data_IF_866304471336
#
_entry.id   IF_866304471336
#
_cell.length_a   1.000
_cell.length_b   1.000
_cell.length_c   1.000
_cell.angle_alpha   90.00
_cell.angle_beta   90.00
_cell.angle_gamma   90.00
#
_symmetry.space_group_name_H-M   'P 1'
#
loop_
_entity.id
_entity.type
_entity.pdbx_description
1 polymer ?
#
# COMPACT_ATOMS: atom_id res chain seq x y z
N UNK A 1 -5.35 10.45 -1.04
CA UNK A 1 -4.09 10.30 -1.21
C UNK A 1 -3.75 8.99 -0.43
N UNK A 2 -2.52 8.53 -0.89
CA UNK A 2 -2.20 7.60 0.24
C UNK A 2 -0.56 8.16 0.80
N UNK A 3 -0.33 7.92 2.03
CA UNK A 3 1.17 8.39 2.53
C UNK A 3 1.84 6.67 3.15
N UNK A 4 3.17 6.10 2.91
CA UNK A 4 3.66 5.19 3.42
C UNK A 4 5.19 6.17 4.04
N UNK A 5 5.60 5.65 5.88
CA UNK A 5 6.55 6.17 6.45
C UNK A 5 7.33 5.13 7.12
N UNK A 6 8.59 5.29 6.44
CA UNK A 6 9.29 3.98 7.35
C UNK A 6 10.80 4.69 7.16
N UNK A 7 11.33 3.41 7.87
CA UNK A 7 13.30 3.37 8.04
C UNK A 7 13.28 4.06 9.80
N UNK A 8 14.24 5.20 10.05
CA UNK A 8 13.93 6.24 11.03
C UNK A 8 12.71 6.84 11.05
N UNK A 9 11.68 6.08 11.21
CA UNK A 9 10.30 6.80 11.04
C UNK A 9 9.77 8.09 11.92
N UNK A 10 9.16 8.82 10.88
CA UNK A 10 8.74 10.28 11.44
C UNK A 10 7.22 10.15 11.25
N UNK A 11 6.32 10.07 12.21
CA UNK A 11 4.87 9.16 11.74
C UNK A 11 4.34 10.74 11.36
N UNK A 12 4.75 11.81 11.58
CA UNK A 12 3.78 13.37 11.09
C UNK A 12 4.22 13.56 9.06
N UNK A 13 4.87 12.88 9.03
CA UNK A 13 4.73 12.57 7.33
C UNK A 13 3.25 11.61 6.91
N UNK A 14 2.31 11.10 7.90
CA UNK A 14 1.46 10.79 7.56
C UNK A 14 0.62 11.50 7.56
N UNK A 15 -0.16 12.09 8.63
CA UNK A 15 -1.45 13.34 8.58
C UNK A 15 -0.83 14.14 7.73
N UNK A 16 0.48 14.89 7.63
CA UNK A 16 0.96 16.18 7.09
C UNK A 16 0.73 16.14 6.07
N UNK A 17 1.31 15.49 5.32
CA UNK A 17 1.32 14.84 4.26
C UNK A 17 -0.03 14.68 3.36
N UNK A 18 -1.13 13.70 4.05
CA UNK A 18 -2.50 13.90 3.46
C UNK A 18 -3.04 15.14 3.72
N UNK A 19 -3.11 15.90 4.35
CA UNK A 19 -3.50 17.56 5.07
C UNK A 19 -3.09 18.17 3.42
N UNK A 20 -1.76 18.45 3.63
CA UNK A 20 -1.06 19.25 2.21
C UNK A 20 -2.02 18.80 0.90
N UNK A 21 -2.21 17.40 0.57
CA UNK A 21 -2.45 16.68 -0.25
C UNK A 21 -4.08 17.24 -0.25
N UNK A 22 -4.36 17.21 0.83
CA UNK A 22 -6.32 17.73 0.57
C UNK A 22 -6.75 19.36 0.37
N UNK A 23 -5.42 20.12 0.81
CA UNK A 23 -5.64 21.49 0.39
C UNK A 23 -5.03 21.79 -0.72
N UNK A 24 -4.73 20.70 -1.93
CA UNK A 24 -4.68 20.90 -3.18
C UNK A 24 -3.44 20.98 -3.53
N UNK A 25 -2.37 20.39 -2.75
CA UNK A 25 -0.74 20.17 -3.34
C UNK A 25 -0.71 18.84 -4.29
N UNK A 26 -0.04 18.50 -4.89
CA UNK A 26 0.74 17.23 -5.39
C UNK A 26 1.61 16.69 -4.81
N UNK A 27 0.94 15.26 -4.52
CA UNK A 27 2.24 14.29 -3.96
C UNK A 27 4.05 14.69 -3.50
N UNK A 28 4.35 15.02 -5.18
CA UNK A 28 5.76 15.87 -5.08
C UNK A 28 5.83 17.39 -4.27
N UNK A 29 4.97 17.76 -4.38
CA UNK A 29 4.99 19.41 -3.27
C UNK A 29 4.66 19.21 -1.78
N UNK A 30 4.00 17.89 -1.55
CA UNK A 30 3.74 17.82 -0.28
C UNK A 30 5.08 17.27 -0.04
N UNK A 31 5.48 16.01 -0.07
CA UNK A 31 6.70 15.78 -0.02
C UNK A 31 7.81 17.05 -0.05
N UNK A 32 8.19 17.17 -0.77
CA UNK A 32 9.27 18.49 -0.93
C UNK A 32 9.08 19.14 0.09
N UNK A 33 8.04 19.67 0.55
CA UNK A 33 7.82 20.86 1.96
C UNK A 33 8.49 20.28 2.95
N UNK A 34 7.52 18.85 3.25
CA UNK A 34 7.82 18.27 4.58
C UNK A 34 9.40 17.49 4.54
N UNK A 35 10.11 17.61 3.62
CA UNK A 35 11.39 17.30 3.36
C UNK A 35 12.38 18.38 3.92
N UNK A 36 11.58 19.58 3.82
CA UNK A 36 12.14 21.07 3.91
C UNK A 36 12.65 20.89 5.24
N UNK A 37 11.18 20.97 6.06
CA UNK A 37 11.29 20.99 7.24
C UNK A 37 11.69 20.00 7.99
N UNK A 38 12.39 18.72 7.48
CA UNK A 38 12.82 17.71 8.91
C UNK A 38 14.76 18.04 8.72
N UNK A 39 15.05 18.40 8.86
CA UNK A 39 16.31 18.30 9.84
C UNK A 39 17.20 16.29 9.63
N UNK A 40 16.49 15.61 10.04
CA UNK A 40 16.81 14.13 9.79
C UNK A 40 16.19 13.76 8.36
N UNK A 41 16.12 14.15 7.66
CA UNK A 41 15.70 13.11 6.63
C UNK A 41 16.74 12.32 5.55
N UNK A 42 18.05 12.46 6.02
CA UNK A 42 18.71 11.87 5.64
C UNK A 42 18.60 9.93 5.88
N UNK A 43 17.53 9.92 6.90
CA UNK A 43 17.22 8.42 7.77
C UNK A 43 15.63 8.39 7.32
N UNK A 44 15.35 8.97 6.87
CA UNK A 44 14.18 8.65 6.54
C UNK A 44 13.75 8.26 5.20
N UNK A 45 12.55 7.46 4.84
CA UNK A 45 12.32 6.94 3.91
C UNK A 45 10.69 6.92 3.33
N UNK A 46 10.02 7.58 2.54
CA UNK A 46 8.97 8.43 2.40
C UNK A 46 8.08 8.26 0.95
N UNK A 47 6.40 7.67 0.96
CA UNK A 47 6.23 7.46 -0.26
C UNK A 47 4.78 8.18 -0.34
N UNK A 48 4.74 8.73 -1.31
CA UNK A 48 2.98 9.47 -1.20
C UNK A 48 2.69 9.36 -2.65
N UNK A 49 1.36 9.44 -2.64
CA UNK A 49 0.32 9.23 -3.60
C UNK A 49 -1.26 10.07 -3.42
N UNK A 50 -0.90 11.34 -4.42
CA UNK A 50 -2.36 12.26 -4.40
C UNK A 50 -3.35 11.41 -5.07
N UNK A 51 -4.84 11.81 -5.35
CA UNK A 51 -5.98 11.31 -5.51
C UNK A 51 -5.96 11.35 -7.29
N UNK A 52 -4.97 12.38 -7.82
CA UNK A 52 -4.44 12.37 -9.49
C UNK A 52 -3.69 11.66 -9.86
N UNK A 53 -3.03 10.93 -8.48
CA UNK A 53 -1.93 9.62 -9.29
C UNK A 53 -0.36 10.37 -9.59
N UNK A 54 -0.48 11.14 -9.18
CA UNK A 54 0.83 12.01 -9.12
C UNK A 54 2.07 11.11 -7.53
N UNK A 55 2.72 10.73 -8.07
CA UNK A 55 3.49 9.97 -6.80
C UNK A 55 4.90 10.39 -6.90
N UNK A 56 5.53 10.56 -5.37
CA UNK A 56 7.06 10.94 -4.85
C UNK A 56 7.07 9.82 -4.05
N UNK A 57 8.54 9.73 -3.88
CA UNK A 57 9.22 9.07 -2.93
C UNK A 57 10.57 9.45 -2.57
N UNK A 58 11.19 9.27 -1.35
CA UNK A 58 12.50 9.71 -0.56
C UNK A 58 13.18 8.36 0.17
N UNK A 59 14.24 8.42 -0.78
CA UNK A 59 14.74 7.02 0.37
C UNK A 59 16.32 8.51 0.48
N UNK A 60 16.44 8.32 2.31
CA UNK A 60 17.27 9.27 2.55
C UNK A 60 18.76 8.75 2.59
N UNK A 61 19.71 8.97 2.24
CA UNK A 61 20.99 8.61 1.89
C UNK A 61 21.84 7.94 3.19
N UNK A 62 21.39 8.34 4.59
CA UNK A 62 21.90 6.86 5.65
C UNK A 62 20.78 6.29 5.89
N UNK A 63 19.66 5.70 5.64
CA UNK A 63 18.88 4.38 5.18
C UNK A 63 19.78 3.30 5.28
N UNK A 64 19.25 2.27 6.33
CA UNK A 64 20.43 1.23 6.06
C UNK A 64 20.16 0.44 4.85
N UNK A 65 21.07 0.04 4.30
CA UNK A 65 21.43 -0.99 2.86
C UNK A 65 20.66 -2.27 3.04
N UNK A 66 20.29 -2.43 1.97
CA UNK A 66 19.63 -2.24 0.59
C UNK A 66 18.87 -1.63 1.03
N UNK A 67 18.81 -0.26 0.86
CA UNK A 67 17.52 0.72 0.86
C UNK A 67 17.26 1.58 -0.75
N UNK A 68 16.07 1.80 -1.21
CA UNK A 68 15.68 2.47 -2.19
C UNK A 68 14.21 2.31 -2.34
N UNK A 69 13.80 3.25 -3.38
CA UNK A 69 12.51 3.11 -3.94
C UNK A 69 12.50 3.75 -5.37
N UNK A 70 11.25 2.83 -6.18
CA UNK A 70 10.35 3.23 -7.60
C UNK A 70 9.35 4.01 -7.63
N UNK A 71 9.12 4.83 -8.21
CA UNK A 71 7.77 5.60 -8.14
C UNK A 71 7.37 5.31 -9.82
N UNK A 72 6.05 5.23 -10.23
CA UNK A 72 5.21 5.22 -11.17
C UNK A 72 3.90 5.94 -11.13
N UNK A 73 3.72 5.37 -12.67
CA UNK A 73 2.36 6.37 -12.24
C UNK A 73 0.86 5.71 -11.22
N UNK A 74 0.52 6.45 -10.42
CA UNK A 74 -0.40 5.92 -9.18
C UNK A 74 0.02 5.02 -8.33
N UNK A 75 1.58 4.85 -8.31
CA UNK A 75 2.13 4.32 -7.55
C UNK A 75 3.67 4.49 -6.56
N UNK A 76 3.99 4.31 -5.75
CA UNK A 76 5.46 3.96 -5.11
C UNK A 76 5.98 2.52 -4.28
N UNK A 77 7.51 2.64 -4.42
CA UNK A 77 7.89 1.45 -4.01
C UNK A 77 8.71 1.54 -2.91
N UNK A 78 9.05 1.34 -1.96
CA UNK A 78 10.19 1.33 -1.01
C UNK A 78 10.42 0.11 -0.30
N UNK A 79 11.56 -0.08 0.18
CA UNK A 79 12.29 -1.24 0.39
C UNK A 79 13.83 -0.25 1.33
N UNK A 80 13.83 -0.86 2.63
CA UNK A 80 15.15 -0.90 3.16
C UNK A 80 15.25 -1.99 3.78
N UNK A 81 16.45 -1.77 4.22
CA UNK A 81 17.08 -3.74 5.09
C UNK A 81 16.94 -4.53 4.65
N UNK A 82 17.10 -4.57 2.99
CA UNK A 82 16.73 -5.74 1.86
C UNK A 82 18.45 -6.57 1.96
N UNK A 83 17.78 -7.75 1.22
CA UNK A 83 18.93 -8.83 1.27
C UNK A 83 19.95 -8.17 -0.70
N UNK A 84 19.02 -7.31 -1.37
CA UNK A 84 19.72 -7.15 -2.58
C UNK A 84 18.92 -5.67 -2.84
N UNK A 85 19.66 -4.53 -3.73
CA UNK A 85 19.37 -3.35 -4.03
C UNK A 85 18.04 -3.55 -5.32
N UNK A 86 18.30 -4.85 -5.63
CA UNK A 86 16.70 -5.16 -6.83
C UNK A 86 15.76 -4.94 -6.08
N UNK A 87 15.33 -5.05 -4.87
CA UNK A 87 14.13 -5.57 -4.12
C UNK A 87 13.04 -4.08 -4.65
N UNK A 88 13.23 -3.02 -5.10
CA UNK A 88 12.33 -1.97 -5.40
C UNK A 88 11.64 -2.15 -7.05
N UNK A 89 13.29 -2.94 -7.72
CA UNK A 89 12.91 -2.82 -8.71
C UNK A 89 11.84 -4.09 -8.91
N UNK A 90 11.91 -5.23 -8.58
CA UNK A 90 10.74 -6.28 -9.11
C UNK A 90 9.86 -6.07 -8.38
N UNK A 91 9.55 -5.46 -7.14
CA UNK A 91 8.35 -4.74 -6.98
C UNK A 91 7.52 -3.75 -7.77
N UNK A 92 8.24 -2.91 -8.60
CA UNK A 92 7.58 -2.13 -9.14
C UNK A 92 7.27 -2.90 -10.74
N UNK A 93 8.15 -3.78 -11.04
CA UNK A 93 7.74 -4.13 -11.94
C UNK A 93 6.55 -5.56 -11.85
N UNK A 94 6.67 -6.05 -10.68
CA UNK A 94 4.98 -6.81 -10.58
C UNK A 94 4.11 -6.09 -10.07
N UNK A 95 4.14 -5.00 -9.57
CA UNK A 95 2.67 -4.37 -9.52
C UNK A 95 2.49 -3.62 -11.15
N UNK A 96 2.93 -3.16 -12.16
CA UNK A 96 2.84 -2.66 -12.93
C UNK A 96 2.58 -3.98 -13.70
N UNK A 97 2.95 -5.05 -13.96
CA UNK A 97 2.76 -6.47 -14.77
C UNK A 97 1.47 -7.18 -14.27
N UNK A 98 1.24 -6.99 -13.41
CA UNK A 98 -0.18 -7.69 -12.64
C UNK A 98 -1.33 -7.31 -13.03
N UNK A 99 -2.11 -7.82 -13.31
CA UNK A 99 -3.70 -7.33 -14.16
C UNK A 99 -4.30 -7.55 -12.02
N UNK A 100 -5.42 -7.26 -12.47
CA UNK A 100 -6.61 -7.41 -11.45
C UNK A 100 -6.76 -5.99 -10.38
N UNK A 101 -7.41 -6.19 -9.39
CA UNK A 101 -7.23 -5.01 -8.77
C UNK A 101 -6.32 -4.47 -7.53
N UNK A 102 -6.21 -3.73 -7.17
CA UNK A 102 -5.13 -2.91 -6.15
C UNK A 102 -5.05 -3.82 -5.45
N UNK A 103 -5.55 -4.89 -4.90
CA UNK A 103 -4.86 -5.59 -3.19
C UNK A 103 -4.44 -7.03 -4.22
N UNK A 104 -4.66 -7.18 -5.24
CA UNK A 104 -3.76 -8.36 -5.89
C UNK A 104 -2.60 -7.86 -6.47
N UNK A 105 -2.59 -6.48 -6.97
CA UNK A 105 -1.64 -6.09 -7.49
C UNK A 105 -0.71 -5.36 -6.38
N UNK A 106 -0.79 -4.88 -5.15
CA UNK A 106 0.19 -4.92 -3.98
C UNK A 106 0.56 -6.25 -3.62
N UNK A 107 -0.41 -7.01 -3.46
CA UNK A 107 0.08 -8.15 -2.66
C UNK A 107 1.38 -9.05 -4.21
N UNK A 108 0.72 -8.83 -5.18
CA UNK A 108 2.08 -9.10 -6.31
C UNK A 108 3.24 -8.70 -5.90
N UNK A 109 3.14 -7.25 -5.89
CA UNK A 109 4.96 -6.92 -5.19
C UNK A 109 4.97 -6.77 -4.07
N UNK A 110 4.71 -7.45 -2.98
CA UNK A 110 5.42 -7.98 -1.94
C UNK A 110 5.77 -9.49 -1.98
N UNK A 111 4.83 -9.96 -3.13
CA UNK A 111 5.55 -11.29 -3.41
C UNK A 111 7.15 -11.10 -4.01
N UNK A 112 6.92 -10.43 -4.72
CA UNK A 112 8.05 -10.12 -5.41
C UNK A 112 9.27 -9.61 -4.72
N UNK A 113 9.52 -8.85 -4.22
CA UNK A 113 10.44 -8.16 -3.00
C UNK A 113 10.30 -9.60 -2.27
N UNK A 114 9.95 -10.35 -1.53
CA UNK A 114 10.19 -11.85 -0.52
C UNK A 114 10.50 -12.35 -1.60
N UNK A 115 10.06 -13.35 -2.49
CA UNK A 115 11.15 -13.65 -3.54
C UNK A 115 12.39 -13.28 -3.96
N UNK A 116 12.61 -12.37 -4.21
CA UNK A 116 14.15 -11.36 -4.47
C UNK A 116 14.97 -11.32 -2.94
N UNK A 117 14.55 -11.75 -2.22
CA UNK A 117 15.31 -12.20 -1.00
C UNK A 117 14.72 -11.39 0.45
N UNK A 118 14.09 -10.49 0.17
CA UNK A 118 13.49 -9.52 1.66
C UNK A 118 14.02 -8.88 2.37
N UNK A 119 13.42 -8.81 3.80
CA UNK A 119 14.52 -8.03 4.73
C UNK A 119 15.27 -8.81 5.70
N UNK A 120 16.98 -8.65 5.61
CA UNK A 120 17.62 -9.38 5.86
C UNK A 120 17.56 -9.92 7.08
N UNK A 121 16.26 -9.27 7.98
CA UNK A 121 15.77 -9.83 9.39
C UNK A 121 15.40 -10.56 9.25
N UNK A 122 14.49 -11.42 8.04
CA UNK A 122 13.61 -12.58 8.08
C UNK A 122 12.41 -11.74 8.19
N UNK A 123 11.30 -12.80 7.76
CA UNK A 123 9.68 -12.82 8.25
C UNK A 123 8.88 -12.34 9.11
N UNK A 124 8.12 -11.54 9.50
CA UNK A 124 7.03 -11.25 10.88
C UNK A 124 5.92 -11.05 10.64
N UNK A 125 5.94 -9.88 10.29
CA UNK A 125 4.64 -9.48 10.14
C UNK A 125 3.88 -8.51 8.18
N UNK A 126 3.05 -8.95 7.78
CA UNK A 126 2.07 -7.63 6.60
C UNK A 126 1.02 -7.34 7.11
N UNK A 127 0.72 -5.98 6.30
CA UNK A 127 -0.40 -5.55 6.37
C UNK A 127 -0.96 -4.73 5.04
N UNK A 128 -2.19 -4.81 4.96
CA UNK A 128 -2.94 -4.28 3.54
C UNK A 128 -3.63 -3.23 3.96
N UNK A 129 -3.86 -1.51 3.63
CA UNK A 129 -5.12 -1.16 3.98
C UNK A 129 -5.10 -0.62 3.07
N UNK A 130 -6.91 -0.95 2.27
CA UNK A 130 -7.25 0.15 1.06
C UNK A 130 -8.28 0.55 1.48
N UNK A 131 -8.39 2.12 1.25
CA UNK A 131 -9.25 3.25 1.35
C UNK A 131 -10.52 3.77 -0.18
N UNK A 132 -11.28 3.82 -0.11
CA UNK A 132 -12.38 4.58 -1.33
C UNK A 132 -11.58 5.78 -1.78
N UNK A 133 -11.47 6.21 -2.91
CA UNK A 133 -10.98 7.18 -3.68
C UNK A 133 -12.14 8.22 -3.56
N UNK A 134 -13.35 7.74 -3.35
CA UNK A 134 -14.32 9.07 -3.07
C UNK A 134 -14.82 8.25 -1.36
N UNK A 135 -14.16 9.99 -0.74
CA UNK A 135 -14.26 9.97 0.60
C UNK A 135 -15.71 10.36 1.11
N UNK A 136 -16.59 9.33 1.97
CA UNK A 136 -18.41 9.54 2.72
C UNK A 136 -17.98 11.01 3.44
N UNK A 137 -16.66 11.34 4.07
CA UNK A 137 -16.47 12.06 5.52
C UNK A 137 -17.02 11.43 6.74
N UNK A 138 -17.42 9.91 6.72
CA UNK A 138 -17.03 9.01 7.81
C UNK A 138 -16.05 7.78 7.31
N UNK A 139 -14.90 8.24 7.94
CA UNK A 139 -13.51 7.47 7.98
C UNK A 139 -14.27 5.56 7.63
N UNK A 140 -14.68 5.16 8.60
CA UNK A 140 -15.19 3.78 8.84
C UNK A 140 -15.67 2.82 7.68
N UNK A 141 -16.34 4.08 7.11
CA UNK A 141 -17.14 3.27 5.65
C UNK A 141 -16.03 4.00 4.63
N UNK A 142 -15.14 4.17 4.89
CA UNK A 142 -13.88 4.82 3.41
C UNK A 142 -13.14 3.57 3.43
N UNK A 143 -13.14 2.52 4.71
CA UNK A 143 -12.19 1.51 4.60
C UNK A 143 -12.72 0.33 3.62
N UNK A 144 -12.16 0.06 2.39
CA UNK A 144 -12.49 -1.16 1.44
C UNK A 144 -11.96 -2.64 2.52
N UNK A 145 -10.47 -2.58 2.77
CA UNK A 145 -10.15 -3.47 3.27
C UNK A 145 -8.39 -3.07 4.41
N UNK A 146 -8.65 -3.77 5.49
CA UNK A 146 -7.58 -3.45 6.78
C UNK A 146 -7.70 -4.88 6.95
N UNK A 147 -6.16 -5.29 6.64
CA UNK A 147 -5.84 -6.79 7.10
C UNK A 147 -4.26 -6.78 7.50
N UNK A 148 -4.34 -7.33 8.69
CA UNK A 148 -2.86 -7.23 9.40
C UNK A 148 -2.51 -9.02 9.42
N UNK A 149 -1.21 -9.30 10.08
CA UNK A 149 -0.78 -10.08 10.43
C UNK A 149 0.41 -9.91 11.03
N UNK A 150 0.41 -9.60 12.32
CA UNK A 150 1.13 -9.40 13.68
C UNK A 150 2.41 -9.77 13.43
N UNK A 151 2.12 -11.33 13.57
CA UNK A 151 3.46 -12.19 14.03
C UNK A 151 2.98 -13.50 13.20
N UNK A 152 3.77 -14.11 12.20
CA UNK A 152 3.51 -14.97 11.15
C UNK A 152 4.75 -15.44 10.62
N UNK A 153 5.02 -17.00 10.33
CA UNK A 153 6.39 -17.46 9.98
C UNK A 153 6.12 -17.01 8.67
N UNK A 154 5.17 -17.05 7.71
CA UNK A 154 5.24 -17.20 6.16
C UNK A 154 3.61 -15.79 6.15
N UNK A 155 3.98 -14.35 6.60
CA UNK A 155 2.91 -13.78 6.55
C UNK A 155 2.42 -13.09 5.27
N UNK A 156 3.31 -12.86 4.31
CA UNK A 156 2.47 -12.54 2.81
C UNK A 156 1.77 -13.86 2.28
N UNK A 157 2.35 -15.07 2.61
CA UNK A 157 1.58 -16.20 2.23
C UNK A 157 -0.12 -16.13 2.72
N UNK A 158 0.05 -15.90 4.76
CA UNK A 158 -1.39 -15.39 5.07
C UNK A 158 -2.07 -14.37 4.89
N UNK A 159 -1.54 -13.29 4.47
CA UNK A 159 -2.27 -12.05 4.09
C UNK A 159 -2.94 -12.71 2.63
N UNK A 160 -2.25 -13.27 1.64
CA UNK A 160 -2.92 -13.38 0.55
C UNK A 160 -3.89 -14.42 0.61
N UNK A 161 -3.91 -15.21 1.75
CA UNK A 161 -5.16 -15.66 2.31
C UNK A 161 -6.15 -15.47 3.13
N UNK A 162 -6.05 -13.91 3.71
CA UNK A 162 -7.25 -13.23 4.30
C UNK A 162 -7.36 -12.15 3.43
N UNK A 163 -6.53 -11.84 2.25
CA UNK A 163 -7.29 -11.21 0.74
C UNK A 163 -8.44 -11.76 0.35
N UNK A 164 -8.30 -13.58 0.00
CA UNK A 164 -9.23 -13.96 -0.79
C UNK A 164 -10.65 -14.22 0.14
N UNK A 165 -10.20 -14.52 1.68
CA UNK A 165 -11.35 -14.34 2.56
C UNK A 165 -11.92 -12.96 2.52
N UNK A 166 -11.29 -12.17 2.66
CA UNK A 166 -12.14 -10.71 2.42
C UNK A 166 -12.86 -10.55 1.48
N UNK A 167 -12.77 -11.03 0.08
CA UNK A 167 -13.24 -10.87 -1.28
C UNK A 167 -14.41 -11.66 -1.11
N UNK A 168 -14.41 -13.08 -0.69
CA UNK A 168 -15.27 -14.64 -0.89
C UNK A 168 -16.35 -13.68 0.11
N UNK A 169 -16.21 -13.01 1.23
CA UNK A 169 -17.31 -12.22 2.25
C UNK A 169 -17.78 -11.15 1.76
N UNK A 170 -16.99 -10.28 0.48
CA UNK A 170 -17.75 -8.96 -0.13
C UNK A 170 -18.41 -9.90 -0.96
N UNK A 171 -18.25 -10.46 -1.73
CA UNK A 171 -19.06 -11.10 -3.08
C UNK A 171 -20.57 -12.19 -2.67
N UNK A 172 -20.29 -12.85 -1.47
CA UNK A 172 -21.59 -13.27 -0.42
C UNK A 172 -22.68 -12.14 0.10
N UNK A 173 -21.95 -11.14 0.62
CA UNK A 173 -22.49 -9.97 1.01
C UNK A 173 -23.42 -9.70 0.01
N UNK A 174 -22.67 -9.21 -0.79
CA UNK A 174 -23.50 -8.57 -2.09
C UNK A 174 -24.20 -9.16 -2.88
N UNK A 175 -24.29 -10.76 -3.19
CA UNK A 175 -24.97 -11.37 -3.26
C UNK A 175 -26.39 -11.96 -2.85
N UNK A 176 -26.02 -11.74 -1.00
CA UNK A 176 -27.25 -11.58 -0.07
C UNK A 176 -27.95 -10.64 0.13
N UNK A 177 -27.41 -9.34 -0.87
CA UNK A 177 -27.97 -8.05 -0.39
C UNK A 177 -28.75 -7.99 -2.22
N UNK A 178 -28.37 -8.35 -3.55
CA UNK A 178 -29.25 -8.60 -4.46
C UNK A 178 -30.37 -9.49 -4.27
N UNK A 179 -30.45 -10.62 -3.14
CA UNK A 179 -31.65 -11.46 -3.39
C UNK A 179 -32.58 -10.79 -2.46
N UNK A 180 -32.28 -9.96 -1.53
CA UNK A 180 -33.14 -9.00 -0.66
C UNK A 180 -34.02 -8.75 -1.29
N UNK A 181 -33.24 -7.65 -2.40
CA UNK A 181 -33.71 -7.02 -3.37
C UNK A 181 -34.31 -7.82 -4.64
N UNK A 182 -34.62 -8.70 -4.63
CA UNK A 182 -34.92 -9.24 -5.68
C UNK A 182 -34.48 -9.26 -7.02
N UNK A 183 -32.96 -8.99 -6.95
CA UNK A 183 -32.16 -9.01 -8.28
C UNK A 183 -31.28 -10.57 -8.48
N UNK A 184 -32.24 -11.42 -8.73
CA UNK A 184 -31.06 -13.25 -8.71
C UNK A 184 -30.68 -13.51 -9.37
N UNK A 185 -30.76 -12.76 -10.64
CA UNK A 185 -29.43 -13.10 -11.40
C UNK A 185 -28.05 -12.45 -11.03
N UNK A 186 -28.37 -11.29 -10.73
CA UNK A 186 -27.04 -10.36 -10.31
C UNK A 186 -26.54 -11.07 -8.79
N UNK A 187 -27.59 -11.89 -7.96
CA UNK A 187 -27.00 -12.66 -7.10
C UNK A 187 -26.11 -13.99 -7.37
N UNK A 188 -26.84 -14.42 -8.30
CA UNK A 188 -26.29 -15.73 -8.84
C UNK A 188 -24.87 -14.95 -9.28
N UNK A 189 -24.61 -14.39 -9.78
CA UNK A 189 -23.14 -13.86 -10.34
C UNK A 189 -21.97 -13.60 -9.70
N UNK A 190 -22.65 -12.98 -8.39
CA UNK A 190 -21.75 -12.86 -6.61
C UNK A 190 -20.93 -14.17 -5.85
N UNK A 191 -22.33 -15.06 -6.30
CA UNK A 191 -21.94 -16.28 -5.35
C UNK A 191 -21.23 -17.57 -6.52
N UNK A 192 -21.14 -17.48 -7.81
CA UNK A 192 -20.23 -18.21 -8.77
C UNK A 192 -18.80 -17.55 -8.46
#
# INVERSE_FOLDING_TARGET
GAVATQSFVKVEYGPDGLQLMGEGKTAPEALTELLALDEGKAVRQVGMVDIHGNAAAHTGSSCIDYAGHRSGKNYTVQANIMAKNTVPNVMAKAFENTKGDLAERMLAALEAAENEGGDLRGKQSAAMLIVSGKPTGISYKDVVMDLRIEDHPTPIKELKRLIRIHKAYHHANQGDHYMETGQTELALKEYD
#
